data_IF_907705349819
#
_entry.id   IF_907705349819
#
_cell.length_a   1.000
_cell.length_b   1.000
_cell.length_c   1.000
_cell.angle_alpha   90.00
_cell.angle_beta   90.00
_cell.angle_gamma   90.00
#
_symmetry.space_group_name_H-M   'P 1'
#
loop_
_entity.id
_entity.type
_entity.pdbx_description
1 polymer ?
#
# COMPACT_ATOMS: atom_id res chain seq x y z
N UNK A 1 -55.42 42.08 32.92
CA UNK A 1 -54.32 42.60 33.08
C UNK A 1 -52.80 41.81 32.77
N UNK A 2 -52.18 41.33 32.04
CA UNK A 2 -52.02 40.94 30.96
C UNK A 2 -51.38 39.99 30.55
N UNK A 3 -52.06 40.07 29.24
CA UNK A 3 -51.22 38.13 28.50
C UNK A 3 -50.19 39.23 27.86
N UNK A 4 -49.42 38.37 27.24
CA UNK A 4 -48.36 38.21 26.19
C UNK A 4 -46.66 37.83 26.66
N UNK A 5 -46.22 37.02 26.59
CA UNK A 5 -45.17 36.78 25.37
C UNK A 5 -44.66 34.87 25.64
N UNK A 6 -45.21 34.14 24.98
CA UNK A 6 -45.28 32.38 24.19
C UNK A 6 -44.68 32.14 22.83
N UNK A 7 -43.98 33.37 21.93
CA UNK A 7 -43.97 33.10 20.67
C UNK A 7 -42.46 33.01 20.26
N UNK A 8 -41.89 33.13 20.84
CA UNK A 8 -40.44 32.69 20.30
C UNK A 8 -39.27 31.53 20.50
N UNK A 9 -39.94 30.95 20.83
CA UNK A 9 -39.17 29.78 21.04
C UNK A 9 -39.23 28.49 19.71
N UNK A 10 -40.40 28.70 19.54
CA UNK A 10 -40.62 27.63 17.81
C UNK A 10 -39.73 28.10 17.05
N UNK A 11 -39.24 29.22 16.57
CA UNK A 11 -37.98 29.26 15.61
C UNK A 11 -37.06 28.58 15.72
N UNK A 12 -36.50 28.99 16.89
CA UNK A 12 -35.14 28.59 17.09
C UNK A 12 -34.99 26.75 17.13
N UNK A 13 -35.58 26.38 17.43
CA UNK A 13 -35.91 24.32 16.87
C UNK A 13 -35.82 24.29 15.67
N UNK A 14 -36.01 24.91 14.21
CA UNK A 14 -36.10 24.57 13.27
C UNK A 14 -34.74 24.77 12.93
N UNK A 15 -33.94 26.20 13.52
CA UNK A 15 -32.79 25.93 12.69
C UNK A 15 -31.80 25.11 13.57
N UNK A 16 -32.57 24.63 14.54
CA UNK A 16 -31.62 23.29 14.95
C UNK A 16 -31.31 22.46 14.81
N UNK A 17 -32.68 21.89 14.20
CA UNK A 17 -32.72 20.68 12.93
C UNK A 17 -32.38 20.70 12.03
N UNK A 18 -32.34 21.96 11.59
CA UNK A 18 -31.26 22.17 9.44
C UNK A 18 -29.86 22.32 10.69
N UNK A 19 -29.54 22.91 11.33
CA UNK A 19 -28.19 22.79 11.80
C UNK A 19 -27.82 21.22 11.25
N UNK A 20 -28.13 20.42 12.31
CA UNK A 20 -28.10 18.87 12.46
C UNK A 20 -28.08 18.23 11.05
N UNK A 21 -29.31 18.44 10.43
CA UNK A 21 -29.33 17.77 9.42
C UNK A 21 -28.17 17.87 8.30
N UNK A 22 -27.81 19.32 8.19
CA UNK A 22 -26.56 19.47 7.27
C UNK A 22 -24.95 19.24 8.22
N UNK A 23 -24.83 18.95 9.21
CA UNK A 23 -24.08 17.87 10.50
C UNK A 23 -23.67 16.57 9.99
N UNK A 24 -25.38 16.03 10.05
CA UNK A 24 -25.38 14.49 9.44
C UNK A 24 -24.91 14.16 7.75
N UNK A 25 -24.85 15.04 6.84
CA UNK A 25 -24.87 15.05 5.64
C UNK A 25 -23.34 15.38 5.39
N UNK A 26 -22.57 16.04 6.73
CA UNK A 26 -21.13 16.01 6.27
C UNK A 26 -20.09 14.74 6.83
N UNK A 27 -20.74 13.73 7.03
CA UNK A 27 -19.39 12.55 7.04
C UNK A 27 -18.84 12.76 5.82
N UNK A 28 -17.29 12.73 6.04
CA UNK A 28 -16.45 12.15 5.25
C UNK A 28 -16.80 10.92 4.58
N UNK A 29 -17.34 10.67 3.31
CA UNK A 29 -17.72 9.54 2.56
C UNK A 29 -15.57 9.38 2.62
N UNK A 30 -15.16 8.62 3.06
CA UNK A 30 -13.59 7.94 3.00
C UNK A 30 -13.87 7.65 1.82
N UNK A 31 -13.46 7.94 0.90
CA UNK A 31 -12.99 7.82 -0.45
C UNK A 31 -12.27 6.91 -0.38
N UNK A 32 -12.13 5.43 -0.53
CA UNK A 32 -10.63 4.45 -0.54
C UNK A 32 -10.14 4.78 -1.97
N UNK A 33 -8.71 5.68 -1.39
CA UNK A 33 -7.67 5.83 -2.88
C UNK A 33 -7.36 4.60 -3.23
N UNK A 34 -7.59 4.60 -4.28
CA UNK A 34 -7.23 3.29 -5.52
C UNK A 34 -5.70 3.47 -5.35
N UNK A 35 -4.84 2.65 -4.66
CA UNK A 35 -3.39 2.52 -4.64
C UNK A 35 -2.64 1.37 -4.18
N UNK A 36 -1.33 1.86 -3.63
CA UNK A 36 -0.87 0.81 -2.23
C UNK A 36 -0.25 1.70 -1.36
N UNK A 37 -0.58 1.27 -0.13
CA UNK A 37 -0.75 1.85 0.85
C UNK A 37 0.08 0.99 2.29
N UNK A 38 1.56 1.62 2.67
CA UNK A 38 2.14 0.66 3.98
C UNK A 38 1.12 0.56 4.96
N UNK A 39 0.62 -0.32 5.58
CA UNK A 39 -0.15 -0.20 6.99
C UNK A 39 1.13 -0.74 8.01
N UNK A 40 2.07 -1.52 7.60
CA UNK A 40 2.60 -1.78 9.07
C UNK A 40 3.96 -2.17 7.90
N UNK A 41 5.21 -1.95 8.78
CA UNK A 41 6.85 -2.26 8.07
C UNK A 41 7.63 -2.46 9.70
N UNK A 42 8.32 -3.46 9.84
CA UNK A 42 8.96 -3.85 10.92
C UNK A 42 10.22 -4.76 10.42
N UNK A 43 11.54 -4.04 10.85
CA UNK A 43 12.97 -5.29 10.53
C UNK A 43 12.94 -6.09 11.75
N UNK A 44 12.98 -7.35 12.03
CA UNK A 44 12.64 -8.33 13.09
C UNK A 44 14.09 -9.01 12.91
N UNK A 45 14.52 -9.26 13.87
CA UNK A 45 15.55 -10.52 14.51
C UNK A 45 14.96 -12.32 13.94
N UNK A 46 16.01 -12.38 13.28
CA UNK A 46 15.46 -14.38 13.18
C UNK A 46 16.97 -14.75 13.76
N UNK A 47 17.20 -15.71 13.61
CA UNK A 47 17.64 -16.71 14.64
C UNK A 47 19.49 -16.20 13.99
N UNK A 48 19.73 -16.32 12.46
CA UNK A 48 21.35 -15.75 12.23
C UNK A 48 20.97 -14.54 11.03
N UNK A 49 19.83 -13.98 11.05
CA UNK A 49 19.58 -12.65 10.09
C UNK A 49 18.47 -11.76 10.40
N UNK A 50 18.73 -10.82 10.08
CA UNK A 50 17.12 -10.02 9.92
C UNK A 50 16.40 -9.78 9.04
N UNK A 51 15.10 -9.87 9.31
CA UNK A 51 13.83 -10.24 8.23
C UNK A 51 13.27 -8.87 8.21
N UNK A 52 12.68 -8.53 7.01
CA UNK A 52 11.22 -7.74 6.76
C UNK A 52 10.03 -7.90 6.76
N UNK A 53 9.12 -7.71 7.78
CA UNK A 53 8.13 -8.04 7.94
C UNK A 53 6.97 -6.53 7.72
N UNK A 54 6.49 -6.61 6.47
CA UNK A 54 5.53 -6.05 5.77
C UNK A 54 3.98 -6.13 5.80
N UNK A 55 3.15 -4.94 5.84
CA UNK A 55 2.11 -5.50 5.54
C UNK A 55 1.22 -4.00 4.59
N UNK A 56 0.23 -4.42 3.56
CA UNK A 56 0.13 -3.42 2.42
C UNK A 56 -1.38 -3.51 2.38
N UNK A 57 -1.99 -2.24 1.96
CA UNK A 57 -3.26 -2.20 1.79
C UNK A 57 -3.14 -2.04 0.15
N UNK A 58 -3.56 -2.81 -0.58
CA UNK A 58 -3.46 -2.88 -2.22
C UNK A 58 -4.87 -2.97 -2.72
N UNK A 59 -5.27 -2.20 -3.60
CA UNK A 59 -6.19 -1.27 -4.06
C UNK A 59 -5.80 -1.34 -5.62
N UNK A 60 -6.41 -2.31 -6.95
CA UNK A 60 -6.35 -1.90 -8.32
C UNK A 60 -7.26 -1.06 -8.17
N UNK A 61 -6.70 -0.36 -9.47
CA UNK A 61 -8.04 0.41 -10.08
C UNK A 61 -8.84 -0.24 -11.48
N UNK A 62 -9.84 0.44 -11.40
CA UNK A 62 -10.58 -0.66 -12.67
C UNK A 62 -10.27 -0.64 -13.71
N UNK A 63 -9.21 -0.18 -14.83
CA UNK A 63 -8.78 -0.16 -15.67
C UNK A 63 -7.71 -1.00 -15.14
N UNK A 64 -6.99 -1.80 -14.34
CA UNK A 64 -5.99 -2.29 -14.12
C UNK A 64 -6.68 -3.76 -13.56
N UNK A 65 -7.63 -4.03 -13.31
CA UNK A 65 -8.42 -5.08 -13.36
C UNK A 65 -9.15 -5.32 -14.31
N UNK A 66 -9.60 -4.74 -15.24
CA UNK A 66 -9.70 -4.93 -16.57
C UNK A 66 -9.40 -5.46 -17.48
N UNK A 67 -7.76 -5.26 -17.15
CA UNK A 67 -6.73 -5.25 -17.91
C UNK A 67 -6.23 -6.88 -17.71
N UNK A 68 -6.01 -6.88 -16.22
CA UNK A 68 -5.64 -8.57 -15.71
C UNK A 68 -6.96 -9.09 -15.75
N UNK A 69 -8.09 -9.04 -15.97
CA UNK A 69 -9.42 -10.09 -16.78
C UNK A 69 -8.90 -10.64 -17.76
N UNK A 70 -8.38 -9.64 -18.96
CA UNK A 70 -8.13 -9.75 -20.27
C UNK A 70 -6.80 -10.91 -20.46
N UNK A 71 -6.43 -11.15 -19.26
CA UNK A 71 -4.99 -11.98 -19.11
C UNK A 71 -3.81 -11.34 -19.14
N UNK A 72 -3.39 -10.31 -19.01
CA UNK A 72 -2.60 -9.21 -18.77
C UNK A 72 -1.97 -9.33 -17.62
N UNK A 73 -0.85 -10.02 -17.34
CA UNK A 73 0.29 -10.07 -15.84
C UNK A 73 0.61 -8.46 -15.93
N UNK A 74 0.39 -8.62 -14.49
CA UNK A 74 0.53 -7.36 -13.63
C UNK A 74 1.74 -7.59 -12.67
N UNK A 75 2.76 -6.63 -12.74
CA UNK A 75 4.25 -6.85 -12.37
C UNK A 75 4.20 -5.82 -11.16
N UNK A 76 4.54 -6.49 -10.02
CA UNK A 76 4.81 -5.16 -8.76
C UNK A 76 6.14 -5.36 -7.89
N UNK A 77 6.94 -4.65 -7.75
CA UNK A 77 8.00 -4.24 -7.31
C UNK A 77 7.98 -3.82 -6.20
N UNK A 78 8.82 -4.64 -5.31
CA UNK A 78 8.78 -4.39 -3.91
C UNK A 78 10.51 -3.66 -3.46
N UNK A 79 10.64 -2.67 -3.09
CA UNK A 79 12.17 -2.18 -2.74
C UNK A 79 11.93 -1.76 -1.17
N UNK A 80 13.08 -2.02 -0.48
CA UNK A 80 13.70 -2.33 0.36
C UNK A 80 15.15 -1.73 0.75
N UNK A 81 15.13 -0.50 1.48
CA UNK A 81 16.86 -0.13 1.95
C UNK A 81 17.34 -0.25 3.36
N UNK A 82 17.87 -0.63 3.77
CA UNK A 82 18.49 -0.24 4.79
C UNK A 82 19.96 0.54 4.96
N UNK A 83 19.54 1.77 5.46
CA UNK A 83 20.58 2.71 5.72
C UNK A 83 21.54 3.21 6.55
N UNK A 84 22.80 3.59 7.02
CA UNK A 84 22.89 4.04 7.91
C UNK A 84 23.37 5.68 7.95
N UNK A 85 22.81 6.10 8.75
CA UNK A 85 22.56 7.59 8.29
C UNK A 85 24.14 8.32 8.87
N UNK A 86 24.89 9.13 7.97
CA UNK A 86 26.51 9.66 8.70
C UNK A 86 26.51 11.00 8.51
N UNK A 87 26.72 11.69 9.57
CA UNK A 87 26.07 13.64 9.57
C UNK A 87 27.04 14.66 8.72
N UNK A 88 28.79 13.78 8.51
CA UNK A 88 29.63 13.75 8.00
C UNK A 88 30.44 13.78 6.47
N UNK A 89 29.36 12.62 6.26
CA UNK A 89 29.74 11.77 4.91
C UNK A 89 28.33 11.05 3.90
N UNK A 90 28.61 10.51 3.06
CA UNK A 90 27.86 9.86 2.46
C UNK A 90 27.08 8.94 3.41
N UNK A 91 25.62 8.78 3.30
CA UNK A 91 25.04 7.75 3.66
C UNK A 91 25.46 6.24 3.51
N UNK A 92 25.52 5.32 4.30
CA UNK A 92 26.13 4.09 4.11
C UNK A 92 25.12 2.97 4.12
N UNK A 93 24.72 3.21 2.94
CA UNK A 93 23.57 1.74 2.31
C UNK A 93 24.26 0.46 2.95
N UNK A 94 23.77 -0.15 3.80
CA UNK A 94 24.21 -1.17 4.65
C UNK A 94 23.51 -2.95 3.80
N UNK A 95 22.22 -2.64 3.63
CA UNK A 95 21.23 -3.62 2.51
C UNK A 95 20.32 -2.72 1.29
N UNK A 96 19.99 -3.20 -0.22
CA UNK A 96 19.24 -3.24 -0.51
C UNK A 96 18.43 -4.46 -1.05
N UNK A 97 17.54 -4.58 -1.13
CA UNK A 97 16.12 -5.80 -1.52
C UNK A 97 15.41 -5.35 -2.20
N UNK A 98 14.97 -6.25 -3.42
CA UNK A 98 14.41 -5.76 -4.52
C UNK A 98 13.32 -7.56 -4.90
N UNK A 99 12.03 -7.40 -4.52
CA UNK A 99 10.92 -8.42 -4.62
C UNK A 99 10.21 -8.41 -6.07
N UNK A 100 9.97 -8.86 -6.82
CA UNK A 100 8.69 -8.82 -7.98
C UNK A 100 7.81 -10.13 -7.50
N UNK A 101 6.62 -9.34 -7.58
CA UNK A 101 5.21 -10.26 -7.71
C UNK A 101 4.80 -10.13 -9.04
N UNK A 102 3.90 -11.21 -9.53
CA UNK A 102 3.48 -11.10 -10.76
C UNK A 102 2.32 -12.17 -10.13
N UNK A 103 1.25 -11.16 -10.72
CA UNK A 103 -0.27 -11.45 -10.75
C UNK A 103 -0.64 -11.46 -11.78
N UNK A 104 -1.23 -12.31 -12.18
CA UNK A 104 -1.95 -12.98 -13.87
C UNK A 104 -3.35 -13.41 -12.99
N UNK A 105 -4.79 -13.51 -14.39
CA UNK A 105 -5.71 -14.02 -14.68
C UNK A 105 -5.65 -15.26 -15.36
N UNK A 106 -6.55 -16.23 -15.17
CA UNK A 106 -5.87 -17.58 -16.26
C UNK A 106 -7.65 -17.58 -16.61
N UNK A 107 -8.02 -17.42 -17.46
CA UNK A 107 -8.87 -18.00 -17.89
C UNK A 107 -9.96 -18.65 -18.23
N UNK A 108 -9.15 -19.99 -18.36
CA UNK A 108 -9.20 -21.45 -18.46
C UNK A 108 -9.79 -21.99 -17.11
N UNK A 109 -8.99 -21.68 -15.76
CA UNK A 109 -9.31 -22.33 -14.94
C UNK A 109 -9.97 -20.67 -13.91
N UNK A 110 -10.23 -20.14 -13.97
CA UNK A 110 -11.16 -18.94 -13.84
C UNK A 110 -9.95 -18.46 -12.18
N UNK A 111 -9.26 -18.70 -12.16
CA UNK A 111 -8.46 -18.67 -11.40
C UNK A 111 -6.85 -17.03 -11.21
N UNK A 112 -6.97 -16.22 -10.41
CA UNK A 112 -5.65 -15.92 -10.55
C UNK A 112 -4.21 -16.62 -9.82
N UNK A 113 -3.41 -16.50 -10.32
CA UNK A 113 -2.72 -16.84 -9.61
C UNK A 113 -1.44 -15.85 -9.46
N UNK A 114 -0.73 -15.83 -8.51
CA UNK A 114 0.57 -14.80 -7.74
C UNK A 114 1.58 -15.98 -7.52
N UNK A 115 2.39 -14.97 -8.29
CA UNK A 115 4.15 -15.33 -8.81
C UNK A 115 5.16 -14.82 -7.74
N UNK A 116 5.87 -14.93 -6.53
CA UNK A 116 6.92 -14.88 -6.12
C UNK A 116 8.33 -15.67 -6.34
N UNK A 117 9.12 -15.12 -7.26
CA UNK A 117 10.38 -15.77 -7.92
C UNK A 117 9.80 -17.25 -8.41
N UNK A 118 10.45 -17.78 -8.07
CA UNK A 118 9.89 -19.26 -8.61
C UNK A 118 8.50 -19.98 -8.59
N UNK A 119 8.17 -19.41 -7.16
CA UNK A 119 7.19 -20.03 -6.64
C UNK A 119 5.70 -19.32 -7.11
N UNK A 120 4.64 -19.86 -7.53
CA UNK A 120 3.07 -19.68 -8.12
C UNK A 120 2.38 -20.23 -6.82
N UNK A 121 1.08 -19.65 -6.49
CA UNK A 121 -0.04 -20.08 -5.96
C UNK A 121 -0.96 -19.61 -6.89
N UNK A 122 -2.31 -20.27 -6.36
CA UNK A 122 -3.31 -20.01 -7.09
C UNK A 122 -4.63 -19.75 -6.27
N UNK A 123 -5.39 -18.48 -6.38
CA UNK A 123 -6.80 -18.16 -5.40
C UNK A 123 -7.67 -18.60 -6.80
N UNK A 124 -8.61 -18.29 -5.74
CA UNK A 124 -10.00 -18.74 -6.46
C UNK A 124 -10.70 -17.00 -6.66
N UNK A 125 -10.39 -16.08 -5.83
CA UNK A 125 -10.68 -14.62 -6.03
C UNK A 125 -9.45 -13.58 -6.48
N UNK A 126 -9.76 -12.40 -6.78
CA UNK A 126 -8.90 -11.54 -6.68
C UNK A 126 -8.46 -10.67 -5.52
N UNK A 127 -9.78 -10.42 -4.08
CA UNK A 127 -9.12 -10.07 -3.38
C UNK A 127 -7.98 -11.44 -2.08
N UNK A 128 -8.33 -12.37 -2.59
CA UNK A 128 -7.62 -13.28 -2.01
C UNK A 128 -6.28 -13.54 -2.62
N UNK A 129 -5.87 -13.23 -3.77
CA UNK A 129 -4.87 -13.28 -4.75
C UNK A 129 -4.22 -11.55 -3.97
N UNK A 130 -4.71 -10.26 -3.73
CA UNK A 130 -4.26 -9.24 -3.08
C UNK A 130 -3.75 -9.33 -1.76
N UNK A 131 -4.68 -10.39 -1.21
CA UNK A 131 -4.40 -10.23 0.09
C UNK A 131 -3.42 -11.46 0.91
N UNK A 132 -2.37 -11.89 -0.59
CA UNK A 132 -1.41 -13.09 0.07
C UNK A 132 -0.52 -11.92 -0.64
N UNK A 133 -0.63 -10.74 -1.82
CA UNK A 133 0.35 -10.31 -1.81
C UNK A 133 0.75 -9.22 -0.29
N UNK A 134 -0.51 -8.94 -0.07
CA UNK A 134 -0.32 -7.78 1.26
C UNK A 134 0.70 -7.86 2.25
N UNK A 135 0.85 -9.30 2.21
CA UNK A 135 1.24 -10.02 3.49
C UNK A 135 2.92 -10.20 2.91
N UNK A 136 4.15 -9.10 3.60
CA UNK A 136 5.53 -9.08 3.09
C UNK A 136 5.93 -9.99 3.95
N UNK A 137 7.12 -10.79 3.96
CA UNK A 137 8.04 -11.73 4.28
C UNK A 137 9.15 -11.79 3.64
N UNK A 138 10.49 -11.27 3.96
CA UNK A 138 12.01 -11.25 3.08
C UNK A 138 12.73 -11.43 4.44
N UNK A 139 13.16 -12.98 4.16
CA UNK A 139 14.02 -13.34 5.36
C UNK A 139 15.89 -12.59 4.57
N UNK A 140 16.70 -12.81 5.50
CA UNK A 140 17.99 -13.06 5.21
C UNK A 140 18.23 -11.41 4.68
N UNK A 141 17.70 -10.26 4.75
CA UNK A 141 18.40 -8.90 4.42
C UNK A 141 19.34 -8.10 4.81
N UNK A 142 19.72 -8.57 5.98
CA UNK A 142 21.06 -8.80 6.52
C UNK A 142 21.46 -9.21 7.27
N UNK A 143 23.29 -9.51 7.32
CA UNK A 143 23.24 -10.58 8.80
C UNK A 143 23.11 -9.68 9.98
N UNK A 144 23.21 -10.77 10.95
CA UNK A 144 23.55 -10.59 12.27
C UNK A 144 24.58 -9.29 12.67
N UNK A 145 25.45 -9.81 12.36
CA UNK A 145 26.76 -8.70 12.52
C UNK A 145 26.57 -7.55 11.53
N UNK A 146 25.63 -7.17 10.90
CA UNK A 146 25.78 -6.27 9.90
C UNK A 146 25.44 -5.01 10.68
N UNK A 147 24.84 -5.22 11.87
CA UNK A 147 23.79 -3.67 12.66
C UNK A 147 24.96 -3.74 13.94
N UNK A 148 25.51 -2.93 14.20
CA UNK A 148 26.10 -2.83 15.53
C UNK A 148 25.18 -2.42 16.46
N UNK A 149 24.75 -2.95 17.45
CA UNK A 149 24.61 -2.56 18.75
C UNK A 149 24.30 -1.08 19.33
N UNK A 150 22.91 -0.28 19.26
CA UNK A 150 23.38 1.05 19.84
C UNK A 150 23.71 2.03 18.98
N UNK A 151 23.55 1.63 17.50
CA UNK A 151 23.64 2.20 16.37
C UNK A 151 21.88 2.81 15.31
N UNK A 152 21.65 3.70 15.15
CA UNK A 152 20.67 3.92 14.46
C UNK A 152 20.33 3.73 12.96
N UNK A 153 19.75 3.38 12.60
CA UNK A 153 19.61 3.16 10.88
C UNK A 153 18.41 3.27 10.64
N UNK A 154 18.49 4.12 8.99
CA UNK A 154 16.99 4.22 8.52
C UNK A 154 16.71 3.00 7.49
N UNK A 155 15.12 2.55 7.76
CA UNK A 155 14.76 1.81 6.68
C UNK A 155 13.65 2.60 5.78
N UNK A 156 13.48 1.66 4.97
CA UNK A 156 12.55 2.69 3.69
C UNK A 156 12.07 1.55 2.99
N UNK A 157 10.98 1.56 2.64
CA UNK A 157 9.37 0.50 1.78
C UNK A 157 9.24 1.02 1.08
N UNK A 158 8.85 0.59 -0.34
CA UNK A 158 7.85 0.78 -1.00
C UNK A 158 7.40 -0.32 -1.70
N UNK A 159 6.55 -0.25 -2.47
CA UNK A 159 5.42 -1.29 -3.50
C UNK A 159 5.32 -0.24 -4.33
N UNK A 160 5.50 -0.67 -5.97
CA UNK A 160 5.32 -0.19 -7.00
C UNK A 160 4.64 -1.46 -8.33
N UNK A 161 3.22 -0.58 -8.80
CA UNK A 161 3.61 -1.40 -10.68
C UNK A 161 4.32 -1.11 -11.23
N UNK A 162 5.37 -1.72 -11.54
CA UNK A 162 5.82 -1.85 -12.86
C UNK A 162 5.46 -2.01 -14.37
N UNK A 163 4.95 -0.80 -14.65
CA UNK A 163 4.29 -0.16 -15.74
C UNK A 163 5.48 -0.69 -17.01
N UNK A 164 6.26 -0.81 -16.75
CA UNK A 164 7.63 -1.26 -18.02
C UNK A 164 7.07 -2.77 -18.75
N UNK A 165 7.09 -3.38 -17.53
CA UNK A 165 6.48 -4.75 -18.53
C UNK A 165 4.99 -5.27 -18.85
N UNK A 166 4.57 -4.09 -19.06
CA UNK A 166 3.04 -4.18 -19.91
C UNK A 166 3.44 -4.24 -21.27
N UNK A 167 2.42 -4.80 -21.82
CA UNK A 167 2.55 -4.82 -23.24
C UNK A 167 2.13 -3.54 -24.05
N UNK A 168 3.31 -3.69 -25.01
CA UNK A 168 3.10 -2.20 -25.99
C UNK A 168 2.15 -1.26 -25.64
N UNK A 169 0.77 -1.66 -26.36
CA UNK A 169 -0.45 -1.08 -26.33
C UNK A 169 -1.03 -0.41 -24.95
N UNK A 170 -0.87 -0.83 -24.07
CA UNK A 170 -1.02 -0.43 -22.53
C UNK A 170 -0.34 0.42 -22.48
N UNK A 171 0.87 0.61 -22.32
CA UNK A 171 2.31 1.46 -22.42
C UNK A 171 2.11 2.65 -22.60
N UNK A 172 1.32 3.03 -23.68
CA UNK A 172 1.39 4.42 -24.10
C UNK A 172 0.12 5.20 -23.46
N UNK A 173 -0.84 4.12 -23.44
CA UNK A 173 -1.99 4.53 -22.18
C UNK A 173 -1.35 5.20 -20.57
N UNK A 174 -0.71 4.65 -20.46
CA UNK A 174 0.18 5.32 -18.89
C UNK A 174 0.81 6.25 -18.80
N UNK A 175 1.00 6.91 -20.03
CA UNK A 175 1.95 7.91 -20.20
C UNK A 175 0.76 9.33 -20.09
N UNK A 176 0.96 9.67 -18.95
CA UNK A 176 -0.34 10.92 -18.24
C UNK A 176 -1.39 10.46 -17.46
N UNK A 177 -1.56 8.69 -17.22
CA UNK A 177 -3.15 8.62 -16.39
C UNK A 177 -2.45 8.22 -15.45
N UNK A 178 -3.19 8.31 -14.06
CA UNK A 178 -3.05 8.43 -12.56
C UNK A 178 -3.88 7.03 -12.45
N UNK A 179 -4.25 6.13 -13.12
CA UNK A 179 -5.50 4.87 -13.39
C UNK A 179 -4.60 3.25 -13.59
N UNK A 180 -3.33 3.92 -14.16
CA UNK A 180 -2.11 2.85 -14.16
C UNK A 180 -1.28 2.80 -13.56
N UNK A 181 -0.79 3.55 -12.43
CA UNK A 181 0.31 4.38 -12.16
C UNK A 181 0.10 4.14 -9.92
N UNK A 182 0.05 3.00 -10.14
CA UNK A 182 -0.24 2.79 -8.45
C UNK A 182 1.02 2.29 -7.49
N UNK A 183 1.47 3.16 -6.79
CA UNK A 183 3.28 3.01 -6.11
C UNK A 183 2.19 3.59 -4.43
N UNK A 184 3.33 2.83 -3.28
CA UNK A 184 2.99 3.45 -2.02
C UNK A 184 4.11 4.75 -2.31
N UNK A 185 4.08 5.75 -1.63
CA UNK A 185 4.83 6.41 -0.97
C UNK A 185 6.13 5.86 -0.83
N UNK A 186 7.35 6.18 -0.24
CA UNK A 186 8.36 5.68 0.69
C UNK A 186 7.84 5.51 2.36
N UNK A 187 7.62 4.42 2.84
CA UNK A 187 7.41 4.59 4.45
C UNK A 187 8.87 4.23 4.90
N UNK A 188 9.07 5.75 5.52
CA UNK A 188 10.45 5.57 6.72
C UNK A 188 10.48 5.29 8.06
N UNK A 189 11.32 4.39 8.21
CA UNK A 189 11.12 4.12 9.98
C UNK A 189 12.32 4.18 10.24
N UNK A 190 12.93 4.24 11.64
CA UNK A 190 14.22 4.03 12.65
C UNK A 190 14.85 2.62 12.91
N UNK A 191 15.73 2.16 12.59
CA UNK A 191 15.67 0.44 13.31
C UNK A 191 16.61 1.02 14.48
N UNK A 192 16.73 0.03 15.62
CA UNK A 192 17.34 0.12 16.54
C UNK A 192 17.68 -1.46 17.18
N UNK A 193 18.46 -2.11 16.42
CA UNK A 193 19.09 -3.34 17.11
C UNK A 193 19.43 -3.34 18.44
#
# INVERSE_FOLDING_TARGET
MTASSMRCCRRLSWLAALAAFWLAFAAPLAARADGIEVQKAAVITAEDSYALEAEFEITLTRALEDVLNKGVPLYFTLEFELIRPRWYWFNEKITYARQQYRLSYNALTRQYRVGVGKLYQNFASLPEGLAFMSRVRMRDIAEVGALSKGSSYAAALRMRLDTSQLPRPFQVTVVGSRDWSISSDWHRWTVSP
#
